data_IF_376043462359
#
_entry.id   IF_376043462359
#
_cell.length_a   1.000
_cell.length_b   1.000
_cell.length_c   1.000
_cell.angle_alpha   90.00
_cell.angle_beta   90.00
_cell.angle_gamma   90.00
#
_symmetry.space_group_name_H-M   'P 1'
#
loop_
_entity.id
_entity.type
_entity.pdbx_description
1 polymer ?
#
# COMPACT_ATOMS: atom_id res chain seq x y z
N UNK A 1 3.15 -22.08 -5.03
CA UNK A 1 3.91 -21.89 -4.29
C UNK A 1 2.38 -20.54 -3.38
N UNK A 2 2.18 -19.82 -3.76
CA UNK A 2 0.99 -19.25 -3.00
C UNK A 2 -0.32 -19.68 -2.20
N UNK A 3 -0.68 -20.54 -3.73
CA UNK A 3 -2.04 -21.24 -3.23
C UNK A 3 -1.85 -22.30 -1.88
N UNK A 4 -0.63 -22.94 -2.00
CA UNK A 4 -0.08 -24.10 -1.01
C UNK A 4 -0.31 -22.83 0.47
N UNK A 5 0.49 -21.88 0.54
CA UNK A 5 1.22 -20.27 1.70
C UNK A 5 -0.55 -20.33 1.94
N UNK A 6 -1.31 -20.36 0.93
CA UNK A 6 -2.98 -19.65 1.78
C UNK A 6 -3.82 -20.83 2.15
N UNK A 7 -3.74 -21.49 1.78
CA UNK A 7 -4.27 -23.19 1.97
C UNK A 7 -3.61 -23.26 3.28
N UNK A 8 -2.22 -23.64 3.96
CA UNK A 8 -2.02 -23.96 5.05
C UNK A 8 -2.77 -23.00 6.25
N UNK A 9 -2.33 -21.03 5.84
CA UNK A 9 -2.53 -20.30 6.56
C UNK A 9 -4.10 -20.10 7.00
N UNK A 10 -4.89 -20.38 6.07
CA UNK A 10 -6.63 -20.28 6.21
C UNK A 10 -6.88 -21.26 7.22
N UNK A 11 -6.46 -22.95 7.13
CA UNK A 11 -6.44 -23.97 7.93
C UNK A 11 -5.77 -23.64 9.61
N UNK A 12 -4.40 -23.21 9.57
CA UNK A 12 -3.53 -22.49 10.74
C UNK A 12 -4.47 -21.66 11.69
N UNK A 13 -5.39 -20.52 11.00
CA UNK A 13 -5.79 -19.56 11.43
C UNK A 13 -7.60 -19.09 10.97
N UNK A 14 -8.53 -20.18 11.31
CA UNK A 14 -9.80 -20.66 10.33
C UNK A 14 -10.59 -19.45 10.92
N UNK A 15 -10.54 -18.36 12.31
CA UNK A 15 -11.14 -17.16 12.42
C UNK A 15 -10.74 -15.66 11.44
N UNK A 16 -9.36 -15.61 11.11
CA UNK A 16 -8.80 -14.89 10.85
C UNK A 16 -9.36 -14.83 8.92
N UNK A 17 -10.10 -13.59 8.85
CA UNK A 17 -10.43 -13.65 7.54
C UNK A 17 -9.11 -12.81 6.56
N UNK A 18 -9.03 -13.35 5.09
CA UNK A 18 -8.60 -12.32 4.69
C UNK A 18 -6.85 -13.15 4.39
N UNK A 19 -6.84 -14.30 4.20
CA UNK A 19 -5.56 -14.90 3.51
C UNK A 19 -6.14 -15.95 2.54
N UNK A 20 -6.87 -15.25 1.34
CA UNK A 20 -6.78 -16.07 0.26
C UNK A 20 -5.78 -15.93 -0.22
N UNK A 21 -6.04 -16.88 -1.45
CA UNK A 21 -4.47 -16.39 -2.23
C UNK A 21 -4.21 -14.97 -3.50
N UNK A 22 -5.52 -14.84 -3.77
CA UNK A 22 -5.75 -13.74 -4.03
C UNK A 22 -5.60 -12.47 -3.75
N UNK A 23 -5.83 -12.08 -2.44
CA UNK A 23 -5.36 -11.25 -1.59
C UNK A 23 -3.93 -10.93 -1.10
N UNK A 24 -3.27 -12.53 -0.71
CA UNK A 24 -1.92 -13.07 -0.55
C UNK A 24 -1.09 -11.93 -2.12
N UNK A 25 -1.48 -12.31 -2.89
CA UNK A 25 -1.14 -11.67 -3.77
C UNK A 25 -0.96 -10.27 -4.24
N UNK A 26 -1.93 -9.88 -3.92
CA UNK A 26 -2.36 -8.11 -3.72
C UNK A 26 -1.40 -7.70 -2.39
N UNK A 27 -1.59 -8.40 -0.95
CA UNK A 27 -0.17 -7.95 -0.55
C UNK A 27 1.32 -8.06 -1.00
N UNK A 28 1.64 -8.89 -1.90
CA UNK A 28 3.08 -9.04 -2.64
C UNK A 28 3.08 -7.75 -3.96
N UNK A 29 2.20 -7.60 -4.18
CA UNK A 29 2.18 -6.41 -5.17
C UNK A 29 2.04 -5.17 -4.74
N UNK A 30 1.72 -5.19 -3.83
CA UNK A 30 1.84 -3.94 -2.42
C UNK A 30 3.24 -3.69 -2.56
N UNK A 31 3.71 -4.87 -1.59
CA UNK A 31 5.22 -4.69 -1.27
C UNK A 31 6.28 -4.36 -2.14
N UNK A 32 5.65 -4.65 -4.14
CA UNK A 32 6.49 -4.71 -5.10
C UNK A 32 6.48 -3.33 -5.43
N UNK A 33 5.00 -2.86 -5.17
CA UNK A 33 4.57 -1.57 -5.33
C UNK A 33 5.55 -0.03 -4.88
N UNK A 34 5.51 -0.61 -3.17
CA UNK A 34 6.31 0.41 -2.33
C UNK A 34 7.49 -0.13 -1.96
N UNK A 35 8.72 -0.35 -2.57
CA UNK A 35 9.90 -1.22 -2.16
C UNK A 35 10.52 -0.60 -0.65
N UNK A 36 10.50 0.56 -0.79
CA UNK A 36 10.97 1.48 0.45
C UNK A 36 9.85 1.58 2.02
N UNK A 37 8.80 0.51 1.83
CA UNK A 37 8.22 -0.28 3.08
C UNK A 37 8.98 -0.83 4.30
N UNK A 38 10.03 -1.82 3.26
CA UNK A 38 10.88 -2.59 3.66
C UNK A 38 11.73 -1.96 4.59
N UNK A 39 12.30 -0.64 4.20
CA UNK A 39 12.95 0.31 5.47
C UNK A 39 11.98 0.39 6.75
N UNK A 40 10.38 0.35 6.86
CA UNK A 40 10.10 0.29 7.56
C UNK A 40 9.69 -1.42 8.44
N UNK A 41 9.31 -2.19 7.60
CA UNK A 41 9.45 -3.62 7.99
C UNK A 41 10.91 -3.98 8.78
N UNK A 42 12.09 -3.65 8.50
CA UNK A 42 12.89 -3.73 8.76
C UNK A 42 13.33 -3.19 10.20
N UNK A 43 13.13 -2.13 10.69
CA UNK A 43 13.53 -1.59 11.72
C UNK A 43 12.16 -2.11 13.08
N UNK A 44 10.84 -2.82 12.38
CA UNK A 44 10.31 -3.55 13.50
C UNK A 44 10.63 -4.83 13.75
N UNK A 45 11.60 -5.76 12.64
CA UNK A 45 12.30 -6.91 12.97
C UNK A 45 13.72 -7.07 14.08
N UNK A 46 13.94 -5.54 13.52
CA UNK A 46 15.28 -5.29 14.56
C UNK A 46 14.96 -5.03 15.64
N UNK A 47 14.26 -4.49 16.04
CA UNK A 47 13.17 -4.46 17.65
C UNK A 47 13.35 -5.60 18.10
N UNK A 48 12.82 -6.94 17.32
CA UNK A 48 12.76 -7.76 17.73
C UNK A 48 13.94 -9.03 18.09
N UNK A 49 15.24 -8.57 17.53
CA UNK A 49 16.47 -9.41 17.16
C UNK A 49 17.23 -8.99 17.55
N UNK A 50 17.51 -7.68 18.26
CA UNK A 50 18.43 -7.25 19.10
C UNK A 50 20.19 -6.68 18.51
N UNK A 51 20.02 -7.15 17.29
CA UNK A 51 20.53 -7.16 16.05
C UNK A 51 21.37 -5.66 15.50
N UNK A 52 22.74 -4.79 15.53
CA UNK A 52 22.80 -3.79 15.17
C UNK A 52 23.38 -4.20 13.58
N UNK A 53 22.50 -4.18 12.73
CA UNK A 53 23.08 -4.26 11.06
C UNK A 53 22.46 -3.39 10.07
N UNK A 54 22.82 -2.52 9.72
CA UNK A 54 22.91 -2.06 8.30
C UNK A 54 21.36 -1.52 7.60
N UNK A 55 21.74 -0.29 6.96
CA UNK A 55 21.99 0.87 6.67
C UNK A 55 20.99 1.42 6.72
N UNK A 56 21.17 3.28 7.53
CA UNK A 56 20.59 4.11 7.64
C UNK A 56 20.47 5.10 5.78
N UNK A 57 19.52 4.48 4.95
CA UNK A 57 19.43 4.76 3.65
C UNK A 57 18.63 6.44 3.94
N UNK A 58 19.20 7.27 3.77
CA UNK A 58 18.51 8.25 3.76
C UNK A 58 16.84 8.79 3.26
N UNK A 59 15.80 8.03 3.54
CA UNK A 59 14.76 8.88 2.33
C UNK A 59 14.49 9.95 1.36
N UNK A 60 14.40 10.08 0.33
CA UNK A 60 13.92 11.20 -0.44
C UNK A 60 12.53 11.95 0.22
N UNK A 61 12.42 13.61 0.24
CA UNK A 61 11.13 13.78 0.75
C UNK A 61 9.92 13.23 -0.35
N UNK A 62 10.12 13.07 -1.48
CA UNK A 62 9.12 12.59 -2.08
C UNK A 62 8.91 10.75 -1.36
N UNK A 63 10.36 9.89 -1.53
CA UNK A 63 9.36 8.75 -0.72
C UNK A 63 8.34 8.86 0.47
N UNK A 64 9.17 10.15 1.78
CA UNK A 64 8.47 10.11 2.32
C UNK A 64 6.94 10.24 2.33
N UNK A 65 6.68 11.23 1.42
CA UNK A 65 5.19 11.16 1.09
C UNK A 65 4.48 10.20 0.35
N UNK A 66 4.76 9.88 -0.47
CA UNK A 66 4.54 7.92 -0.73
C UNK A 66 4.43 7.07 0.26
N UNK A 67 5.08 6.96 1.41
CA UNK A 67 4.96 5.99 2.41
C UNK A 67 3.88 6.67 3.47
N UNK A 68 4.04 7.95 3.78
CA UNK A 68 2.87 8.63 4.35
C UNK A 68 1.44 8.37 3.41
N UNK A 69 0.93 8.67 2.62
CA UNK A 69 -0.06 8.16 2.14
C UNK A 69 -0.61 6.64 1.59
N UNK A 70 0.49 6.28 1.82
CA UNK A 70 -0.42 4.55 1.50
C UNK A 70 -0.26 3.90 2.74
N UNK A 71 0.27 4.16 3.50
CA UNK A 71 0.46 3.49 5.23
C UNK A 71 -0.96 3.89 5.47
N UNK A 72 -1.01 5.54 5.70
CA UNK A 72 -2.72 5.72 6.96
C UNK A 72 -3.76 4.86 5.89
N UNK A 73 -3.72 5.02 4.94
CA UNK A 73 -5.20 4.04 4.20
C UNK A 73 -5.38 2.61 4.60
N UNK A 74 -6.77 2.44 5.13
CA UNK A 74 -6.74 0.99 4.73
C UNK A 74 -6.92 0.10 3.66
N UNK A 75 -6.40 -1.07 3.76
CA UNK A 75 -6.48 -2.02 3.17
C UNK A 75 -6.97 -1.75 1.34
N UNK A 76 -8.15 -1.93 1.48
CA UNK A 76 -9.75 -1.78 0.90
C UNK A 76 -9.08 -0.81 -0.21
N UNK A 77 -8.69 0.29 0.32
CA UNK A 77 -8.17 1.89 -0.36
C UNK A 77 -7.29 1.58 -1.71
N UNK A 78 -6.04 1.20 -0.36
CA UNK A 78 -4.74 0.75 -1.04
C UNK A 78 -5.16 -0.50 -2.43
N UNK A 79 -6.04 -1.35 -2.38
CA UNK A 79 -6.05 -2.20 -3.48
C UNK A 79 -6.67 -1.81 -4.60
N UNK A 80 -7.64 -0.74 -4.22
CA UNK A 80 -8.50 0.27 -5.32
C UNK A 80 -7.48 0.66 -6.27
N UNK A 81 -6.60 1.57 -5.15
CA UNK A 81 -5.51 2.29 -5.72
C UNK A 81 -4.68 1.92 -6.99
N UNK A 82 -4.05 0.53 -6.46
CA UNK A 82 -3.31 -0.36 -7.06
C UNK A 82 -4.00 -1.12 -8.37
N UNK A 83 -5.06 -1.39 -8.11
CA UNK A 83 -6.06 -1.74 -9.26
C UNK A 83 -6.28 -1.03 -10.29
N UNK A 84 -6.47 0.00 -9.99
CA UNK A 84 -7.32 1.09 -10.90
C UNK A 84 -6.46 2.32 -11.46
N UNK A 85 -5.36 2.22 -10.75
CA UNK A 85 -4.30 3.38 -10.89
C UNK A 85 -2.84 2.81 -11.12
N UNK A 86 -2.44 2.78 -12.25
CA UNK A 86 -0.90 1.84 -12.74
C UNK A 86 0.06 3.24 -12.57
N UNK A 87 -0.38 4.42 -12.88
CA UNK A 87 0.59 5.48 -12.84
C UNK A 87 0.70 6.01 -10.94
N UNK A 88 2.05 5.84 -10.39
CA UNK A 88 2.19 6.11 -9.12
C UNK A 88 2.05 7.64 -8.98
N UNK A 89 2.56 8.43 -9.60
CA UNK A 89 1.96 10.15 -8.95
C UNK A 89 0.64 10.49 -8.80
N UNK A 90 -0.04 9.63 -9.96
CA UNK A 90 -1.67 9.36 -9.92
C UNK A 90 -2.05 8.97 -8.80
N UNK A 91 -1.76 7.64 -8.26
CA UNK A 91 -2.09 7.11 -6.97
C UNK A 91 -1.55 7.70 -5.92
N UNK A 92 -0.57 7.80 -5.57
CA UNK A 92 0.11 9.02 -4.52
C UNK A 92 -1.25 10.36 -3.95
N UNK A 93 -1.28 10.88 -5.25
CA UNK A 93 -2.11 12.07 -5.36
C UNK A 93 -3.64 11.61 -4.84
N UNK A 94 -4.24 10.30 -5.20
CA UNK A 94 -5.73 9.68 -4.67
C UNK A 94 -5.57 9.29 -3.62
N UNK A 95 -4.52 9.01 -3.30
CA UNK A 95 -4.47 8.80 -2.00
C UNK A 95 -4.08 9.22 -0.98
N UNK A 96 -3.70 10.64 -0.80
CA UNK A 96 -3.79 12.04 -0.22
C UNK A 96 -5.09 12.26 -0.14
N UNK A 97 -5.51 12.76 -1.15
CA UNK A 97 -7.10 13.15 -1.39
C UNK A 97 -7.91 12.15 -0.56
N UNK A 98 -7.69 10.78 -0.61
CA UNK A 98 -8.21 10.37 0.66
C UNK A 98 -8.21 10.50 2.04
N UNK A 99 -7.44 10.74 2.66
CA UNK A 99 -7.02 10.72 3.35
C UNK A 99 -7.10 12.25 4.05
N UNK A 100 -6.88 13.75 3.14
CA UNK A 100 -7.41 14.72 3.20
C UNK A 100 -8.85 14.87 3.82
N UNK A 101 -9.50 14.06 2.83
CA UNK A 101 -11.34 14.59 2.62
C UNK A 101 -12.16 13.33 2.90
N UNK A 102 -11.09 12.27 3.60
CA UNK A 102 -11.67 11.27 4.36
C UNK A 102 -13.06 10.68 3.57
N UNK A 103 -12.16 10.24 2.24
CA UNK A 103 -13.28 9.71 1.51
C UNK A 103 -13.37 8.06 1.62
N UNK A 104 -14.81 7.50 1.48
CA UNK A 104 -15.36 6.02 1.85
C UNK A 104 -14.92 5.48 0.38
N UNK A 105 -15.07 3.82 0.40
CA UNK A 105 -14.48 3.24 -0.98
C UNK A 105 -14.88 3.36 -2.39
N UNK A 106 -16.40 4.00 -2.03
CA UNK A 106 -17.00 4.12 -3.28
C UNK A 106 -17.00 5.74 -4.24
N UNK A 107 -16.98 6.27 -2.43
CA UNK A 107 -16.14 7.82 -3.31
C UNK A 107 -15.04 7.56 -3.82
N UNK A 108 -13.90 7.22 -3.22
CA UNK A 108 -12.44 6.99 -4.24
C UNK A 108 -12.66 6.47 -5.62
N UNK A 109 -13.89 5.45 -5.49
CA UNK A 109 -14.12 4.90 -7.32
C UNK A 109 -14.80 5.67 -7.84
N UNK A 110 -15.78 6.67 -7.55
CA UNK A 110 -16.37 7.12 -8.21
C UNK A 110 -15.40 8.61 -9.29
N UNK A 111 -14.44 9.36 -7.77
CA UNK A 111 -13.49 10.46 -8.32
C UNK A 111 -12.43 9.56 -9.02
N UNK A 112 -12.18 8.34 -9.03
CA UNK A 112 -11.11 7.80 -10.34
C UNK A 112 -11.87 7.84 -11.49
N UNK A 113 -13.40 7.46 -11.19
CA UNK A 113 -13.73 7.25 -13.04
C UNK A 113 -14.07 8.72 -13.19
N UNK A 114 -13.86 9.62 -12.15
CA UNK A 114 -14.58 10.94 -13.03
C UNK A 114 -12.77 11.56 -13.98
N UNK A 115 -11.96 10.86 -13.41
CA UNK A 115 -10.79 11.16 -13.16
C UNK A 115 -10.33 12.77 -13.17
N UNK A 116 -10.97 13.02 -11.45
CA UNK A 116 -10.45 14.19 -10.82
C UNK A 116 -8.49 14.34 -10.73
N UNK A 117 -8.03 13.46 -11.15
CA UNK A 117 -6.06 14.33 -11.15
C UNK A 117 -5.89 14.43 -12.59
N UNK A 118 -6.48 14.54 -13.48
CA UNK A 118 -6.25 15.23 -14.92
C UNK A 118 -6.06 16.65 -14.63
N UNK A 119 -6.59 17.39 -13.85
CA UNK A 119 -6.51 18.63 -13.70
C UNK A 119 -5.50 19.28 -12.49
N UNK A 120 -4.77 18.37 -12.22
CA UNK A 120 -3.31 18.65 -11.27
C UNK A 120 -2.52 18.16 -12.26
N UNK A 121 -2.55 17.76 -13.51
CA UNK A 121 -1.24 17.19 -14.44
C UNK A 121 -1.28 18.52 -15.21
N UNK A 122 -2.42 19.21 -15.13
CA UNK A 122 -1.68 20.57 -16.06
C UNK A 122 -0.81 21.74 -15.21
N UNK A 123 -0.54 21.21 -13.85
CA UNK A 123 0.31 22.63 -13.17
C UNK A 123 1.37 21.59 -12.51
N UNK A 124 2.08 21.11 -13.40
CA UNK A 124 2.92 19.89 -12.73
C UNK A 124 4.17 20.00 -13.22
#
# INVERSE_FOLDING_TARGET
MLEKLATDLKNELPEEKGFSARNLKLMVQFFHAYPLLVLFGQRAVAQLTNEPKTPTVALSQADVVVLSAVTKLSWAHNVILMQKIKHLPSRVWYARQTLEQGWSRDTLIQQIRQEAHRLNHLFA
#
